data_IF_903743509965
#
_entry.id   IF_903743509965
#
_cell.length_a   1.000
_cell.length_b   1.000
_cell.length_c   1.000
_cell.angle_alpha   90.00
_cell.angle_beta   90.00
_cell.angle_gamma   90.00
#
_symmetry.space_group_name_H-M   'P 1'
#
loop_
_entity.id
_entity.type
_entity.pdbx_description
1 polymer ?
#
# COMPACT_ATOMS: atom_id res chain seq x y z
N UNK A 1 -29.99 -7.10 58.70
CA UNK A 1 -30.98 -7.27 57.56
C UNK A 1 -30.21 -5.97 56.75
N UNK A 2 -30.06 -4.83 57.15
CA UNK A 2 -29.72 -3.79 56.11
C UNK A 2 -27.82 -4.16 55.52
N UNK A 3 -27.22 -4.22 56.24
CA UNK A 3 -25.97 -4.82 55.80
C UNK A 3 -25.92 -5.62 54.74
N UNK A 4 -26.88 -6.76 54.96
CA UNK A 4 -26.93 -7.39 53.74
C UNK A 4 -27.41 -7.31 52.45
N UNK A 5 -28.72 -6.36 52.53
CA UNK A 5 -28.98 -5.65 51.33
C UNK A 5 -28.20 -4.66 50.43
N UNK A 6 -27.68 -4.13 51.50
CA UNK A 6 -26.53 -2.46 50.92
C UNK A 6 -25.02 -3.98 50.24
N UNK A 7 -24.69 -5.25 50.66
CA UNK A 7 -24.02 -5.74 49.83
C UNK A 7 -24.46 -6.21 48.83
N UNK A 8 -25.55 -7.34 48.60
CA UNK A 8 -26.52 -7.00 47.49
C UNK A 8 -26.26 -5.76 46.63
N UNK A 9 -26.55 -4.97 46.79
CA UNK A 9 -26.97 -3.88 45.75
C UNK A 9 -25.60 -3.52 45.50
N UNK A 10 -24.37 -3.47 46.14
CA UNK A 10 -22.66 -3.20 46.01
C UNK A 10 -22.40 -4.31 45.06
N UNK A 11 -22.73 -5.46 44.85
CA UNK A 11 -22.55 -6.58 43.95
C UNK A 11 -22.93 -6.35 42.75
N UNK A 12 -24.56 -5.82 42.75
CA UNK A 12 -25.35 -5.80 41.38
C UNK A 12 -24.75 -4.62 40.53
N UNK A 13 -23.93 -3.31 41.63
CA UNK A 13 -23.40 -2.61 40.94
C UNK A 13 -21.94 -2.87 40.17
N UNK A 14 -21.30 -3.99 40.83
CA UNK A 14 -20.29 -4.12 39.99
C UNK A 14 -20.22 -4.86 38.64
N UNK A 15 -21.38 -5.82 38.91
CA UNK A 15 -22.15 -7.02 37.69
C UNK A 15 -22.21 -5.74 36.39
N UNK A 16 -23.22 -4.95 37.14
CA UNK A 16 -23.74 -4.07 35.84
C UNK A 16 -22.70 -3.44 35.35
N UNK A 17 -21.70 -2.99 36.08
CA UNK A 17 -20.12 -2.17 35.11
C UNK A 17 -19.64 -3.43 34.14
N UNK A 18 -19.29 -4.44 35.30
CA UNK A 18 -18.42 -5.58 34.46
C UNK A 18 -18.77 -6.15 32.96
N UNK A 19 -20.63 -6.16 33.25
CA UNK A 19 -21.27 -6.14 32.20
C UNK A 19 -21.01 -5.40 30.65
N UNK A 20 -21.31 -3.94 31.19
CA UNK A 20 -20.94 -2.85 30.33
C UNK A 20 -19.19 -2.68 29.37
N UNK A 21 -18.55 -3.30 30.25
CA UNK A 21 -17.24 -3.29 30.31
C UNK A 21 -17.07 -4.50 29.26
N UNK A 22 -17.28 -5.58 29.06
CA UNK A 22 -17.65 -6.68 28.46
C UNK A 22 -18.48 -6.81 27.41
N UNK A 23 -19.65 -5.75 26.79
CA UNK A 23 -19.87 -5.27 25.45
C UNK A 23 -19.28 -4.01 24.83
N UNK A 24 -18.78 -3.32 26.06
CA UNK A 24 -17.45 -2.35 24.86
C UNK A 24 -16.55 -3.05 24.58
N UNK A 25 -15.86 -4.54 25.02
CA UNK A 25 -14.98 -5.00 24.48
C UNK A 25 -15.04 -5.80 22.77
N UNK A 26 -16.07 -6.58 23.33
CA UNK A 26 -17.05 -7.37 22.42
C UNK A 26 -17.11 -6.34 21.01
N UNK A 27 -17.91 -5.01 20.98
CA UNK A 27 -17.80 -3.99 20.09
C UNK A 27 -16.95 -3.49 19.20
N UNK A 28 -15.74 -3.62 19.98
CA UNK A 28 -14.31 -3.16 19.81
C UNK A 28 -13.47 -4.05 19.37
N UNK A 29 -13.86 -5.48 19.45
CA UNK A 29 -13.14 -6.41 18.80
C UNK A 29 -13.78 -6.89 17.48
N UNK A 30 -15.22 -6.43 17.37
CA UNK A 30 -15.88 -6.84 16.17
C UNK A 30 -15.42 -5.52 15.39
N UNK A 31 -14.94 -4.09 15.81
CA UNK A 31 -15.01 -3.34 14.67
C UNK A 31 -13.15 -3.61 14.33
N UNK A 32 -12.51 -3.90 15.05
CA UNK A 32 -11.23 -4.38 14.51
C UNK A 32 -11.29 -5.48 13.42
N UNK A 33 -11.89 -6.12 14.28
CA UNK A 33 -12.28 -7.83 12.84
C UNK A 33 -13.03 -7.40 11.58
N UNK A 34 -13.87 -6.26 11.59
CA UNK A 34 -14.36 -5.73 10.58
C UNK A 34 -13.07 -4.85 9.57
N UNK A 35 -12.29 -4.03 10.17
CA UNK A 35 -11.63 -3.23 9.67
C UNK A 35 -10.31 -4.13 8.73
N UNK A 36 -10.04 -5.64 9.58
CA UNK A 36 -9.10 -6.17 8.82
C UNK A 36 -9.28 -6.85 7.89
N UNK A 37 -10.97 -7.43 7.65
CA UNK A 37 -11.64 -8.01 6.94
C UNK A 37 -11.66 -7.02 5.52
N UNK A 38 -12.16 -6.22 5.57
CA UNK A 38 -11.85 -5.24 4.74
C UNK A 38 -10.95 -5.21 4.13
N UNK A 39 -9.54 -4.67 4.39
CA UNK A 39 -8.00 -4.34 4.45
C UNK A 39 -7.71 -6.09 3.53
N UNK A 40 -7.91 -7.10 4.09
CA UNK A 40 -7.83 -8.19 3.31
C UNK A 40 -8.18 -8.20 1.86
N UNK A 41 -9.29 -8.07 1.47
CA UNK A 41 -10.46 -7.78 0.29
C UNK A 41 -9.50 -6.75 -0.13
N UNK A 42 -9.57 -5.51 0.20
CA UNK A 42 -9.32 -4.53 -0.68
C UNK A 42 -7.56 -5.30 -1.15
N UNK A 43 -6.73 -6.09 -0.64
CA UNK A 43 -5.28 -6.34 -0.67
C UNK A 43 -5.77 -7.54 -2.17
N UNK A 44 -6.30 -8.56 -2.00
CA UNK A 44 -6.60 -9.24 -2.88
C UNK A 44 -7.40 -8.68 -3.95
N UNK A 45 -7.99 -7.62 -4.21
CA UNK A 45 -8.45 -6.83 -5.43
C UNK A 45 -7.31 -6.10 -6.49
N UNK A 46 -6.58 -5.56 -5.44
CA UNK A 46 -5.30 -4.69 -5.92
C UNK A 46 -4.56 -6.01 -6.44
N UNK A 47 -4.23 -6.91 -6.12
CA UNK A 47 -3.43 -7.84 -6.62
C UNK A 47 -3.68 -8.54 -7.67
N UNK A 48 -5.13 -8.81 -7.90
CA UNK A 48 -6.07 -9.26 -9.03
C UNK A 48 -5.82 -8.61 -10.27
N UNK A 49 -5.90 -7.43 -9.59
CA UNK A 49 -6.10 -6.15 -11.04
C UNK A 49 -4.76 -6.24 -11.54
N UNK A 50 -3.43 -6.02 -10.49
CA UNK A 50 -2.35 -5.69 -11.41
C UNK A 50 -1.76 -7.26 -11.87
N UNK A 51 -2.43 -7.97 -11.52
CA UNK A 51 -2.34 -9.67 -12.16
C UNK A 51 -2.90 -9.24 -13.43
N UNK A 52 -4.24 -9.03 -13.48
CA UNK A 52 -4.54 -8.71 -15.11
C UNK A 52 -4.36 -7.99 -16.19
N UNK A 53 -3.37 -6.81 -15.50
CA UNK A 53 -2.64 -6.29 -16.12
C UNK A 53 -1.47 -6.16 -16.95
N UNK A 54 -1.45 -7.14 -16.36
CA UNK A 54 0.05 -8.13 -16.81
C UNK A 54 0.08 -9.13 -17.74
N UNK A 55 -1.63 -9.25 -17.75
CA UNK A 55 -2.01 -10.37 -19.14
C UNK A 55 -1.89 -9.81 -20.43
N UNK A 56 -2.17 -8.26 -20.66
CA UNK A 56 -2.19 -7.63 -21.43
C UNK A 56 -0.78 -7.14 -22.12
N UNK A 57 0.30 -6.83 -20.73
CA UNK A 57 1.28 -6.55 -21.25
C UNK A 57 2.78 -7.43 -20.80
N UNK A 58 2.74 -8.64 -20.60
CA UNK A 58 3.81 -9.52 -20.46
C UNK A 58 2.65 -10.85 -20.27
N UNK A 59 2.61 -11.90 -20.70
CA UNK A 59 1.86 -13.14 -20.67
C UNK A 59 2.71 -13.76 -20.29
N UNK A 60 3.93 -14.17 -20.25
CA UNK A 60 4.36 -15.07 -19.62
C UNK A 60 4.80 -14.74 -18.37
N UNK A 61 4.91 -13.66 -18.02
CA UNK A 61 5.02 -13.37 -16.54
C UNK A 61 3.26 -13.50 -15.64
N UNK A 62 2.18 -13.33 -16.59
CA UNK A 62 1.25 -13.49 -16.07
C UNK A 62 0.78 -15.08 -15.86
N UNK A 63 0.73 -16.13 -17.03
CA UNK A 63 1.13 -17.41 -16.78
C UNK A 63 1.79 -17.79 -15.61
N UNK A 64 2.96 -17.19 -15.21
CA UNK A 64 4.23 -17.69 -14.29
C UNK A 64 3.69 -17.71 -13.39
N UNK A 65 3.03 -16.31 -13.02
CA UNK A 65 2.56 -15.99 -11.86
C UNK A 65 1.05 -16.69 -11.36
N UNK A 66 0.53 -16.87 -12.56
CA UNK A 66 -0.57 -17.97 -11.91
C UNK A 66 -0.64 -19.34 -11.35
N UNK A 67 0.96 -19.85 -12.50
CA UNK A 67 1.34 -21.15 -12.16
C UNK A 67 1.57 -21.06 -10.13
N UNK A 68 2.53 -20.06 -9.91
CA UNK A 68 3.04 -19.61 -8.46
C UNK A 68 2.21 -19.67 -7.83
N UNK A 69 1.11 -19.03 -8.02
CA UNK A 69 0.09 -18.63 -6.95
C UNK A 69 -0.98 -20.19 -6.96
N UNK A 70 -1.14 -21.10 -7.85
CA UNK A 70 -1.48 -22.44 -7.22
C UNK A 70 -0.80 -23.58 -6.88
N UNK A 71 0.92 -23.31 -6.74
CA UNK A 71 1.70 -24.38 -6.40
C UNK A 71 2.37 -23.48 -5.54
N UNK A 72 2.08 -22.43 -4.39
CA UNK A 72 3.00 -21.69 -3.04
C UNK A 72 3.46 -23.02 -2.32
N UNK A 73 2.84 -24.48 -2.59
CA UNK A 73 2.98 -24.89 -1.41
C UNK A 73 4.21 -25.97 -1.96
N UNK A 74 4.36 -26.32 -3.12
CA UNK A 74 5.74 -26.92 -3.31
C UNK A 74 7.29 -26.11 -2.98
N UNK A 75 7.09 -24.77 -2.89
CA UNK A 75 8.53 -24.28 -2.05
C UNK A 75 8.58 -24.19 -0.84
N UNK A 76 9.83 -24.54 -0.47
CA UNK A 76 9.70 -24.15 1.37
C UNK A 76 10.21 -22.77 1.55
N UNK A 77 10.47 -22.02 0.71
CA UNK A 77 9.97 -20.07 1.27
C UNK A 77 9.61 -19.81 0.15
N UNK A 78 8.62 -18.54 0.40
CA UNK A 78 7.29 -17.62 -0.30
C UNK A 78 8.46 -17.22 -1.50
N UNK A 79 8.08 -17.67 -2.57
CA UNK A 79 8.82 -16.89 -4.41
C UNK A 79 7.75 -15.72 -4.50
N UNK A 80 8.32 -14.68 -4.48
CA UNK A 80 7.89 -12.83 -4.48
C UNK A 80 8.13 -12.42 -5.96
N UNK A 81 6.88 -11.79 -6.22
CA UNK A 81 6.77 -10.61 -7.59
C UNK A 81 6.75 -9.86 -6.97
N UNK A 82 7.19 -8.89 -7.16
CA UNK A 82 7.35 -7.19 -6.47
C UNK A 82 6.50 -6.44 -7.32
N UNK A 83 5.80 -6.32 -8.11
CA UNK A 83 4.44 -5.41 -8.91
C UNK A 83 3.29 -6.04 -7.56
N UNK A 84 3.23 -7.14 -7.21
CA UNK A 84 1.85 -7.99 -7.00
C UNK A 84 2.45 -7.89 -5.47
N UNK A 85 3.72 -7.83 -4.64
CA UNK A 85 3.59 -8.04 -3.26
C UNK A 85 3.95 -7.22 -2.66
N UNK A 86 4.36 -5.61 -3.28
CA UNK A 86 4.51 -4.27 -2.32
C UNK A 86 3.53 -3.70 -2.98
N UNK A 87 2.94 -2.38 -1.76
CA UNK A 87 2.07 -1.66 -1.74
C UNK A 87 3.10 -0.42 -1.31
N UNK A 88 1.89 0.98 -1.85
CA UNK A 88 2.53 2.44 -1.20
C UNK A 88 0.99 2.86 -0.28
N UNK A 89 2.01 3.61 0.53
CA UNK A 89 0.97 4.19 1.58
C UNK A 89 -0.05 5.14 0.81
N UNK A 90 0.79 6.15 0.16
CA UNK A 90 0.04 6.98 -0.95
C UNK A 90 0.03 6.83 -2.29
N UNK A 91 -0.89 6.77 -3.32
CA UNK A 91 -1.05 6.02 -4.42
C UNK A 91 -0.75 6.95 -5.79
N UNK A 92 -0.15 8.53 -5.12
CA UNK A 92 0.88 9.50 -5.56
C UNK A 92 2.36 9.66 -6.09
N UNK A 93 2.88 7.91 -5.37
CA UNK A 93 4.32 7.87 -5.33
C UNK A 93 4.01 6.35 -6.44
N UNK A 94 2.84 6.01 -6.89
CA UNK A 94 2.67 4.47 -7.73
C UNK A 94 3.89 5.22 -9.37
N UNK A 95 3.51 6.22 -9.46
CA UNK A 95 4.61 6.30 -11.29
C UNK A 95 5.60 6.61 -10.46
N UNK A 96 5.96 7.24 -10.16
CA UNK A 96 7.43 7.69 -9.47
C UNK A 96 7.99 6.10 -8.97
N UNK A 97 7.79 5.17 -7.82
CA UNK A 97 7.96 4.43 -7.87
C UNK A 97 8.23 3.50 -8.78
N UNK A 98 7.68 3.14 -9.55
CA UNK A 98 7.32 2.36 -11.26
C UNK A 98 8.42 2.90 -11.87
N UNK A 99 8.80 3.99 -11.85
CA UNK A 99 10.05 4.88 -12.93
C UNK A 99 11.09 4.70 -12.15
N UNK A 100 11.67 4.71 -11.01
CA UNK A 100 12.59 4.31 -10.25
C UNK A 100 12.98 2.80 -10.42
N UNK A 101 11.98 1.72 -9.91
CA UNK A 101 12.66 0.38 -9.74
C UNK A 101 13.11 0.17 -11.32
N UNK A 102 11.75 0.66 -12.06
CA UNK A 102 12.13 0.10 -13.57
C UNK A 102 10.85 -1.34 -13.81
N UNK A 103 10.08 -1.77 -14.96
CA UNK A 103 9.74 -2.74 -15.25
C UNK A 103 9.56 -4.09 -15.22
N UNK A 104 11.56 -4.55 -15.29
CA UNK A 104 11.99 -5.81 -15.58
C UNK A 104 12.34 -6.36 -14.04
N UNK A 105 12.97 -5.12 -12.71
CA UNK A 105 12.69 -5.66 -11.56
C UNK A 105 11.50 -6.03 -10.84
N UNK A 106 9.93 -5.01 -10.92
CA UNK A 106 9.24 -5.08 -10.69
C UNK A 106 8.45 -6.57 -11.60
N UNK A 107 8.83 -7.48 -12.34
CA UNK A 107 8.19 -8.39 -13.32
C UNK A 107 9.02 -9.39 -12.79
N UNK A 108 10.65 -9.49 -11.70
CA UNK A 108 11.06 -10.25 -11.45
C UNK A 108 10.93 -11.27 -10.68
N UNK A 109 10.92 -11.95 -10.91
CA UNK A 109 10.51 -13.43 -9.70
C UNK A 109 11.41 -13.12 -8.21
N UNK A 110 11.18 -13.00 -6.84
CA UNK A 110 12.52 -13.45 -6.48
C UNK A 110 12.00 -14.63 -5.55
N UNK A 111 13.27 -15.66 -5.91
CA UNK A 111 13.61 -16.93 -4.79
C UNK A 111 14.10 -16.52 -3.86
N UNK A 112 14.32 -17.37 -2.39
CA UNK A 112 14.98 -16.90 -1.52
C UNK A 112 15.93 -17.98 -1.33
N UNK A 113 15.93 -19.00 -1.68
CA UNK A 113 16.74 -20.44 -1.28
C UNK A 113 17.52 -20.70 -2.86
N UNK A 114 18.30 -21.38 -3.02
CA UNK A 114 18.64 -22.48 -4.35
C UNK A 114 17.91 -22.89 -5.02
N UNK A 115 17.41 -24.44 -4.19
CA UNK A 115 16.51 -24.84 -4.33
C UNK A 115 14.90 -24.49 -4.51
N UNK A 116 14.41 -23.55 -4.03
CA UNK A 116 13.32 -22.50 -4.92
C UNK A 116 13.30 -22.81 -5.98
N UNK A 117 14.63 -21.52 -6.44
CA UNK A 117 15.46 -21.21 -8.03
C UNK A 117 14.83 -21.68 -8.69
N UNK A 118 15.89 -23.69 -8.18
CA UNK A 118 16.08 -24.33 -9.05
C UNK A 118 14.59 -25.19 -9.94
N UNK A 119 13.87 -25.14 -9.04
CA UNK A 119 12.28 -25.83 -8.98
C UNK A 119 11.49 -25.26 -9.74
N UNK A 120 11.34 -23.51 -9.22
CA UNK A 120 10.80 -22.72 -9.90
C UNK A 120 11.42 -22.31 -11.65
N UNK A 121 12.73 -22.45 -11.83
CA UNK A 121 13.40 -21.96 -13.25
C UNK A 121 12.50 -23.53 -13.78
N UNK A 122 13.46 -24.61 -13.44
CA UNK A 122 13.15 -25.77 -13.86
C UNK A 122 11.64 -25.86 -14.58
N UNK A 123 10.78 -25.81 -13.54
CA UNK A 123 9.34 -25.75 -13.97
C UNK A 123 9.01 -24.67 -15.22
N UNK A 124 9.25 -23.30 -14.80
CA UNK A 124 8.70 -21.87 -15.70
C UNK A 124 9.67 -22.12 -16.66
N UNK A 125 10.50 -22.11 -16.58
CA UNK A 125 11.57 -21.53 -17.52
C UNK A 125 11.64 -23.17 -18.61
N UNK A 126 12.04 -24.37 -17.88
CA UNK A 126 12.63 -25.10 -19.16
C UNK A 126 11.11 -25.93 -19.55
N UNK A 127 10.13 -26.57 -18.62
CA UNK A 127 8.74 -27.26 -18.52
C UNK A 127 8.01 -26.66 -19.38
N UNK A 128 7.81 -25.09 -19.45
CA UNK A 128 6.81 -24.44 -19.52
C UNK A 128 6.97 -23.24 -20.58
N UNK A 129 8.19 -22.84 -20.87
CA UNK A 129 8.91 -22.34 -22.02
C UNK A 129 8.76 -20.66 -21.56
N UNK A 130 8.52 -20.44 -20.13
CA UNK A 130 8.09 -18.76 -20.22
C UNK A 130 9.03 -17.99 -20.27
N UNK A 131 9.52 -16.93 -21.34
CA UNK A 131 10.65 -16.48 -20.67
C UNK A 131 9.87 -15.11 -19.63
N UNK A 132 10.47 -15.53 -18.16
CA UNK A 132 10.56 -14.41 -17.45
C UNK A 132 11.78 -14.40 -16.55
N UNK A 133 11.91 -13.09 -15.63
CA UNK A 133 13.38 -13.10 -14.47
C UNK A 133 13.15 -13.48 -13.38
N UNK A 134 14.18 -14.36 -13.59
CA UNK A 134 14.20 -15.10 -12.08
C UNK A 134 15.30 -14.38 -11.31
N UNK A 135 15.25 -14.14 -9.83
CA UNK A 135 16.35 -13.55 -8.95
C UNK A 135 16.45 -14.46 -8.18
N UNK A 136 17.44 -14.86 -7.44
CA UNK A 136 17.95 -15.34 -6.29
C UNK A 136 18.41 -14.22 -5.39
N UNK A 137 17.80 -13.87 -4.37
CA UNK A 137 17.91 -13.04 -3.51
C UNK A 137 17.46 -13.37 -1.70
N UNK A 138 18.66 -12.95 -1.20
CA UNK A 138 18.71 -13.43 0.64
C UNK A 138 19.08 -11.82 1.08
N UNK A 139 18.62 -11.79 1.99
CA UNK A 139 17.94 -10.43 3.01
C UNK A 139 19.50 -10.52 3.89
N UNK A 140 20.95 -10.45 4.02
CA UNK A 140 21.91 -10.27 4.46
C UNK A 140 21.81 -9.69 5.63
N UNK A 141 20.48 -8.88 5.81
CA UNK A 141 20.45 -7.61 7.04
C UNK A 141 21.19 -6.52 6.84
N UNK A 142 21.43 -5.99 5.60
CA UNK A 142 21.83 -4.72 5.21
C UNK A 142 21.06 -3.65 5.86
N UNK A 143 21.52 -2.88 6.42
CA UNK A 143 20.41 -1.39 6.86
C UNK A 143 20.56 -0.76 5.81
N UNK A 144 19.48 -0.13 4.88
CA UNK A 144 19.60 0.83 4.31
C UNK A 144 19.00 2.16 4.86
N UNK A 145 20.10 2.90 4.77
CA UNK A 145 20.02 4.31 5.84
C UNK A 145 19.89 5.65 4.59
N UNK A 146 18.91 6.23 5.14
CA UNK A 146 18.68 7.20 3.99
C UNK A 146 20.10 8.41 4.03
N UNK A 147 20.16 8.78 3.13
CA UNK A 147 21.64 9.51 3.12
C UNK A 147 22.32 10.91 3.69
N UNK A 148 20.81 11.69 4.49
CA UNK A 148 20.59 12.20 5.05
C UNK A 148 19.61 11.96 5.53
N UNK A 149 19.44 12.94 7.23
CA UNK A 149 18.83 12.55 8.36
C UNK A 149 17.49 13.77 7.39
N UNK A 150 16.11 13.52 7.83
CA UNK A 150 14.86 14.11 7.74
C UNK A 150 14.81 15.37 7.76
N UNK A 151 15.40 15.60 9.18
CA UNK A 151 15.26 17.28 9.58
C UNK A 151 15.91 18.14 8.59
N UNK A 152 17.26 17.44 8.37
CA UNK A 152 18.05 18.29 7.21
C UNK A 152 17.59 18.30 5.96
N UNK A 153 17.02 17.13 5.51
CA UNK A 153 15.94 17.04 4.27
C UNK A 153 14.78 18.32 3.96
N UNK A 154 14.52 18.39 5.23
CA UNK A 154 13.21 19.34 4.85
C UNK A 154 13.41 20.62 5.23
N UNK A 155 15.03 21.11 5.91
CA UNK A 155 15.14 22.83 6.31
C UNK A 155 15.86 22.75 5.37
N UNK A 156 16.82 22.40 4.67
CA UNK A 156 17.95 22.60 3.53
C UNK A 156 17.10 22.71 1.78
N UNK A 157 16.19 21.33 2.08
CA UNK A 157 15.78 21.04 0.37
C UNK A 157 14.36 21.35 0.30
N UNK A 158 13.44 21.61 1.41
CA UNK A 158 11.96 21.71 1.66
C UNK A 158 11.45 20.36 0.76
N UNK A 159 11.77 19.02 1.27
CA UNK A 159 11.42 18.03 0.89
C UNK A 159 11.16 17.09 1.72
N UNK A 160 10.16 16.30 1.51
CA UNK A 160 9.43 15.75 3.29
C UNK A 160 9.78 14.61 3.37
N UNK A 161 10.00 13.64 2.67
CA UNK A 161 10.84 12.23 2.81
C UNK A 161 11.77 11.58 1.82
N UNK A 162 11.64 10.34 1.89
CA UNK A 162 12.59 9.15 0.88
C UNK A 162 10.92 8.10 0.69
N UNK A 163 11.12 7.96 -0.62
CA UNK A 163 10.32 7.11 -1.45
C UNK A 163 10.72 6.03 -0.27
N UNK A 164 11.27 5.09 0.07
CA UNK A 164 11.20 3.87 0.64
C UNK A 164 10.43 3.70 2.21
N UNK A 165 9.68 4.90 2.50
CA UNK A 165 9.32 5.47 3.90
C UNK A 165 7.35 5.01 2.93
N UNK A 166 7.36 4.99 1.90
CA UNK A 166 6.30 5.21 1.31
C UNK A 166 5.84 3.70 1.04
N UNK A 167 6.74 2.93 0.94
CA UNK A 167 6.44 1.37 0.59
C UNK A 167 6.29 0.27 1.85
N UNK A 168 5.15 -0.37 1.33
CA UNK A 168 4.94 -1.54 2.26
C UNK A 168 5.02 -2.71 1.72
N UNK A 169 5.77 -3.72 2.26
CA UNK A 169 5.80 -5.26 1.72
C UNK A 169 6.93 -5.89 2.40
N UNK A 170 6.71 -7.23 1.95
CA UNK A 170 8.16 -8.61 2.67
C UNK A 170 9.08 -7.72 2.93
N UNK A 171 10.09 -7.81 3.98
CA UNK A 171 11.51 -7.55 4.35
C UNK A 171 12.46 -7.61 2.92
N UNK A 172 12.20 -8.90 2.64
CA UNK A 172 13.28 -9.29 1.43
C UNK A 172 12.83 -8.17 0.27
N UNK A 173 11.90 -7.68 -0.41
CA UNK A 173 11.39 -7.12 -1.12
C UNK A 173 12.14 -5.99 -0.91
N UNK A 174 12.44 -5.23 -0.05
CA UNK A 174 13.00 -4.32 0.83
C UNK A 174 14.03 -4.41 0.66
N UNK A 175 14.84 -5.12 1.00
CA UNK A 175 16.24 -5.05 0.75
C UNK A 175 16.60 -5.31 -0.56
N UNK A 176 16.28 -5.95 -1.57
CA UNK A 176 16.02 -6.38 -3.06
C UNK A 176 15.86 -4.76 -3.56
N UNK A 177 14.72 -3.97 -3.24
CA UNK A 177 14.14 -2.89 -4.29
C UNK A 177 15.28 -1.66 -3.79
N UNK A 178 16.32 -1.47 -2.35
CA UNK A 178 17.06 -1.03 -2.16
C UNK A 178 18.55 -1.19 -2.13
N UNK A 179 18.68 -2.63 -2.41
CA UNK A 179 19.51 -2.28 -3.43
C UNK A 179 19.88 -2.02 -4.84
N UNK A 180 19.12 -2.23 -5.36
CA UNK A 180 19.05 -2.55 -7.15
C UNK A 180 18.50 -1.43 -7.49
N UNK A 181 17.60 -0.17 -6.73
CA UNK A 181 16.94 0.15 -7.39
C UNK A 181 17.00 1.74 -6.56
N UNK A 182 17.80 1.44 -5.42
CA UNK A 182 18.00 3.01 -4.37
C UNK A 182 16.71 3.77 -3.79
N UNK A 183 15.87 2.97 -3.82
CA UNK A 183 14.43 3.69 -3.58
C UNK A 183 14.15 4.20 -2.13
N UNK A 184 15.60 4.21 -1.63
CA UNK A 184 16.12 4.86 -0.01
C UNK A 184 16.77 5.97 -0.29
N UNK A 185 17.26 6.27 -1.13
CA UNK A 185 18.25 8.00 -1.31
C UNK A 185 16.85 8.52 -2.10
N UNK A 186 16.10 8.38 -2.97
CA UNK A 186 14.85 9.15 -3.85
C UNK A 186 14.08 9.69 -2.90
N UNK A 187 14.38 10.78 -2.76
CA UNK A 187 13.46 11.87 -2.04
C UNK A 187 12.30 12.23 -2.68
N UNK A 188 11.29 13.04 -1.94
CA UNK A 188 9.89 13.70 -2.81
C UNK A 188 9.70 14.65 -2.15
N UNK A 189 9.31 16.17 -2.82
CA UNK A 189 8.66 17.19 -2.36
C UNK A 189 7.00 17.09 -1.65
N UNK A 190 6.83 18.13 -1.06
CA UNK A 190 5.50 18.10 -0.47
C UNK A 190 4.59 18.32 -1.42
N UNK A 191 3.34 17.96 -1.86
CA UNK A 191 1.97 18.35 -2.52
C UNK A 191 2.36 19.70 -3.39
N UNK A 192 2.22 20.34 -2.12
CA UNK A 192 1.84 22.00 -2.46
C UNK A 192 3.03 22.84 -2.49
N UNK A 193 4.31 21.90 -2.44
CA UNK A 193 5.74 22.76 -2.60
C UNK A 193 5.96 23.39 -4.04
N UNK A 194 6.59 24.47 -4.32
CA UNK A 194 7.17 25.12 -5.21
C UNK A 194 7.90 23.81 -6.19
N UNK A 195 7.90 24.28 -7.28
CA UNK A 195 8.83 23.02 -8.07
C UNK A 195 10.59 23.04 -7.53
N UNK A 196 10.50 21.83 -7.01
CA UNK A 196 12.23 21.63 -6.58
C UNK A 196 13.22 22.18 -7.84
N UNK A 197 12.70 22.75 -8.95
CA UNK A 197 13.91 23.31 -10.27
C UNK A 197 14.05 24.65 -9.36
N UNK A 198 13.91 25.18 -8.28
CA UNK A 198 14.13 26.40 -7.33
C UNK A 198 15.36 25.88 -6.76
N UNK A 199 16.24 24.61 -6.29
CA UNK A 199 16.74 24.69 -5.33
C UNK A 199 17.83 25.44 -5.12
N UNK A 200 18.40 25.98 -4.73
CA UNK A 200 19.70 27.04 -4.21
C UNK A 200 20.66 26.30 -4.62
N UNK A 201 21.49 26.80 -5.93
CA UNK A 201 22.28 26.02 -6.66
C UNK A 201 23.23 25.48 -5.96
N UNK A 202 23.76 26.36 -5.25
CA UNK A 202 25.04 25.67 -4.12
C UNK A 202 25.08 24.60 -3.04
N UNK A 203 23.76 24.55 -2.50
CA UNK A 203 23.04 23.35 -1.82
C UNK A 203 22.75 22.45 -2.58
N UNK A 204 22.16 22.27 -4.00
CA UNK A 204 22.06 20.69 -4.45
C UNK A 204 23.64 20.64 -4.63
N UNK A 205 24.17 21.79 -5.19
CA UNK A 205 25.92 21.31 -6.01
C UNK A 205 26.50 20.47 -4.66
N UNK A 206 26.53 21.14 -3.14
CA UNK A 206 27.56 20.41 -2.44
C UNK A 206 26.37 19.09 -1.78
N UNK A 207 25.19 19.06 -2.11
CA UNK A 207 24.18 17.40 -1.46
C UNK A 207 25.24 16.62 -2.99
N UNK A 208 25.25 16.76 -4.20
CA UNK A 208 25.59 15.73 -4.82
C UNK A 208 27.09 15.56 -5.45
N UNK A 209 27.54 16.70 -4.76
CA UNK A 209 28.91 16.67 -4.86
C UNK A 209 29.27 15.34 -3.84
N UNK A 210 28.31 15.11 -2.86
CA UNK A 210 28.60 14.30 -1.71
C UNK A 210 28.41 12.48 -1.93
N UNK A 211 27.38 12.48 -2.82
CA UNK A 211 26.68 11.24 -3.64
C UNK A 211 26.78 10.83 -4.22
N UNK A 212 27.18 11.92 -5.27
CA UNK A 212 27.54 11.77 -7.01
C UNK A 212 26.11 11.55 -8.00
N UNK A 213 25.30 11.29 -7.16
CA UNK A 213 23.80 11.15 -8.12
C UNK A 213 22.66 11.78 -6.72
N UNK A 214 21.26 12.03 -7.42
CA UNK A 214 20.34 12.68 -6.69
C UNK A 214 19.44 12.55 -7.10
N UNK A 215 18.43 11.99 -6.78
CA UNK A 215 16.95 11.67 -6.86
C UNK A 215 15.99 12.20 -5.95
N UNK A 216 14.52 13.02 -7.00
CA UNK A 216 14.23 13.83 -5.69
C UNK A 216 12.74 13.49 -7.34
N UNK A 217 11.19 13.66 -6.20
CA UNK A 217 10.17 13.71 -6.79
C UNK A 217 9.70 14.96 -6.20
N UNK A 218 9.23 15.77 -7.69
CA UNK A 218 8.01 16.91 -7.46
C UNK A 218 7.66 17.21 -8.32
N UNK A 219 5.85 17.32 -7.99
CA UNK A 219 4.79 17.32 -8.51
C UNK A 219 4.91 15.87 -9.34
N UNK A 220 4.79 15.93 -10.72
CA UNK A 220 4.96 15.18 -11.58
C UNK A 220 6.25 14.61 -12.60
N UNK A 221 7.40 14.72 -11.99
CA UNK A 221 8.36 14.83 -12.39
C UNK A 221 9.27 14.41 -11.66
N UNK A 222 10.21 13.80 -11.94
CA UNK A 222 11.39 12.66 -11.37
C UNK A 222 12.67 13.40 -11.92
N UNK A 223 13.37 14.02 -11.32
CA UNK A 223 14.67 14.98 -11.16
C UNK A 223 15.92 14.11 -10.77
N UNK A 224 16.14 13.39 -11.75
CA UNK A 224 17.88 12.84 -11.31
C UNK A 224 19.23 13.87 -12.05
N UNK A 225 19.57 14.36 -10.87
CA UNK A 225 21.02 15.38 -11.03
C UNK A 225 22.30 14.44 -10.94
N UNK A 226 22.97 13.71 -11.89
CA UNK A 226 24.29 13.52 -11.68
C UNK A 226 25.18 14.13 -11.78
N UNK A 227 26.71 13.49 -10.80
CA UNK A 227 27.65 14.70 -10.62
C UNK A 227 28.55 13.97 -11.41
N UNK A 228 29.89 14.06 -12.27
CA UNK A 228 31.17 13.83 -12.86
C UNK A 228 31.85 14.51 -13.68
N UNK A 229 32.91 14.21 -13.33
CA UNK A 229 34.24 15.18 -13.39
C UNK A 229 34.15 16.61 -13.48
N UNK A 230 33.11 17.45 -12.18
CA UNK A 230 33.02 18.58 -12.27
C UNK A 230 32.20 19.06 -12.87
N UNK A 231 31.43 18.25 -13.92
CA UNK A 231 30.23 18.79 -14.52
C UNK A 231 28.81 18.15 -13.72
N UNK A 232 27.54 18.58 -13.75
CA UNK A 232 26.10 18.26 -13.47
C UNK A 232 25.61 18.24 -14.91
N UNK A 233 24.63 17.00 -14.56
CA UNK A 233 23.37 16.48 -15.95
C UNK A 233 22.34 16.32 -15.24
N UNK A 234 20.98 17.46 -15.00
CA UNK A 234 20.12 17.19 -14.80
C UNK A 234 18.86 16.35 -16.15
N UNK A 235 18.27 15.24 -15.30
CA UNK A 235 17.76 14.46 -16.14
C UNK A 235 16.10 14.82 -15.83
N UNK A 236 15.22 14.94 -16.31
CA UNK A 236 13.73 14.95 -15.92
C UNK A 236 12.76 14.02 -16.78
N UNK A 237 12.30 13.05 -15.88
CA UNK A 237 11.46 12.31 -16.04
C UNK A 237 10.11 12.75 -16.07
N UNK A 238 8.95 12.51 -16.97
CA UNK A 238 7.59 12.94 -16.98
C UNK A 238 7.04 11.79 -16.63
N UNK A 239 6.23 11.62 -15.00
CA UNK A 239 5.48 10.61 -14.31
C UNK A 239 3.79 10.79 -14.79
N UNK A 240 3.65 10.61 -16.18
CA UNK A 240 2.46 10.40 -16.61
C UNK A 240 1.45 9.63 -16.41
N UNK A 241 2.22 8.42 -16.48
CA UNK A 241 1.46 6.91 -16.26
C UNK A 241 2.34 5.87 -15.34
N UNK A 242 1.71 5.51 -14.22
CA UNK A 242 1.76 4.06 -13.83
C UNK A 242 1.02 2.99 -14.90
N UNK A 243 1.79 1.96 -14.86
CA UNK A 243 1.08 0.83 -15.61
C UNK A 243 1.14 -0.29 -14.66
N UNK A 244 2.02 -0.92 -14.26
CA UNK A 244 2.62 -1.82 -13.13
C UNK A 244 1.70 -1.32 -11.95
N UNK A 245 1.78 -0.64 -11.00
CA UNK A 245 1.88 -0.39 -9.76
C UNK A 245 0.54 0.35 -9.60
N UNK A 246 -0.41 0.00 -10.87
CA UNK A 246 -2.17 0.97 -10.73
C UNK A 246 -2.64 -0.31 -10.12
N UNK A 247 -3.64 0.13 -9.47
CA UNK A 247 -4.46 -0.25 -8.10
C UNK A 247 -4.86 0.28 -7.14
N UNK A 248 -4.06 0.84 -6.25
CA UNK A 248 -4.02 1.44 -4.80
C UNK A 248 -5.01 2.47 -4.53
N UNK A 249 -5.13 3.45 -5.92
CA UNK A 249 -6.04 4.41 -5.29
C UNK A 249 -7.46 4.54 -6.25
N UNK A 250 -7.77 3.74 -6.75
CA UNK A 250 -9.26 2.96 -7.27
C UNK A 250 -10.30 2.22 -6.27
N UNK A 251 -9.24 1.24 -5.72
CA UNK A 251 -9.87 0.42 -4.63
C UNK A 251 -10.22 1.13 -3.27
N UNK A 252 -8.91 1.99 -2.97
CA UNK A 252 -9.48 3.31 -1.79
C UNK A 252 -10.79 4.17 -1.80
N UNK A 253 -10.73 4.70 -3.50
CA UNK A 253 -11.72 5.53 -3.73
C UNK A 253 -12.97 4.22 -4.07
N UNK A 254 -13.37 3.76 -4.39
CA UNK A 254 -14.16 2.47 -4.71
C UNK A 254 -14.66 1.87 -3.26
N UNK A 255 -14.21 1.75 -2.68
CA UNK A 255 -14.03 1.50 -1.25
C UNK A 255 -14.84 2.77 -0.21
N UNK A 256 -14.42 3.80 -0.07
CA UNK A 256 -14.90 5.25 -0.24
C UNK A 256 -16.26 5.67 -0.85
N UNK A 257 -16.44 5.13 -1.44
CA UNK A 257 -17.56 5.51 -2.43
C UNK A 257 -18.79 4.00 -1.88
N UNK A 258 -18.19 3.00 -1.96
CA UNK A 258 -19.11 2.04 -1.15
C UNK A 258 -19.55 2.16 0.26
N UNK A 259 -18.65 2.89 1.12
CA UNK A 259 -19.18 3.49 2.45
C UNK A 259 -20.30 4.26 2.86
N UNK A 260 -19.77 5.39 1.56
CA UNK A 260 -20.82 6.60 1.43
C UNK A 260 -21.68 5.96 0.73
N UNK A 261 -21.97 4.65 -0.09
CA UNK A 261 -23.21 4.45 -0.16
C UNK A 261 -23.62 3.56 0.66
N UNK A 262 -23.36 2.60 1.25
CA UNK A 262 -23.78 2.12 2.44
C UNK A 262 -24.37 2.97 3.47
N UNK A 263 -24.15 4.33 3.86
CA UNK A 263 -24.31 4.70 4.97
C UNK A 263 -25.88 5.65 3.97
N UNK A 264 -25.99 6.12 3.08
CA UNK A 264 -27.03 6.48 1.85
C UNK A 264 -27.80 5.78 2.45
N UNK A 265 -27.69 4.35 1.66
CA UNK A 265 -28.40 3.78 1.77
C UNK A 265 -29.59 2.83 3.35
N UNK A 266 -28.76 2.82 4.63
CA UNK A 266 -29.05 2.76 5.73
C UNK A 266 -29.94 4.15 6.20
N UNK A 267 -29.59 5.16 5.66
CA UNK A 267 -30.93 6.47 6.13
C UNK A 267 -31.90 6.34 5.36
N UNK A 268 -31.65 5.66 4.06
CA UNK A 268 -32.66 5.92 2.81
C UNK A 268 -33.71 4.57 3.73
N UNK A 269 -33.16 3.58 3.89
CA UNK A 269 -33.98 2.51 4.99
C UNK A 269 -34.73 3.11 6.37
N UNK A 270 -33.91 3.79 6.72
CA UNK A 270 -34.74 4.82 7.75
C UNK A 270 -35.73 6.14 7.94
N UNK A 271 -35.67 6.50 6.58
CA UNK A 271 -36.49 7.31 6.25
C UNK A 271 -37.33 6.75 5.82
N UNK A 272 -37.72 5.12 5.10
CA UNK A 272 -39.00 4.20 4.10
C UNK A 272 -39.57 3.70 5.07
N UNK A 273 -38.90 3.41 6.50
CA UNK A 273 -39.68 2.86 7.81
C UNK A 273 -40.60 3.98 8.76
N UNK A 274 -40.09 5.24 8.63
CA UNK A 274 -40.58 6.07 9.55
C UNK A 274 -41.99 7.06 8.04
N UNK A 275 -41.71 6.72 6.74
CA UNK A 275 -42.46 6.66 6.21
C UNK A 275 -43.87 5.95 6.19
N UNK A 276 -43.38 4.50 6.45
CA UNK A 276 -43.94 3.35 6.36
C UNK A 276 -45.35 3.65 7.73
N UNK A 277 -44.78 3.92 9.25
CA UNK A 277 -45.25 4.27 10.56
C UNK A 277 -46.08 5.09 10.06
N UNK A 278 -45.77 6.80 9.11
CA UNK A 278 -46.71 7.48 8.92
C UNK A 278 -47.73 7.03 8.12
N UNK A 279 -47.75 6.71 6.92
CA UNK A 279 -48.26 6.25 6.12
C UNK A 279 -49.59 4.64 7.15
N UNK A 280 -48.80 4.32 8.03
CA UNK A 280 -49.66 3.17 8.80
C UNK A 280 -50.55 4.27 9.56
N UNK A 281 -50.30 4.89 10.67
CA UNK A 281 -50.73 5.88 10.78
C UNK A 281 -51.87 7.07 10.77
N UNK A 282 -52.03 7.05 8.96
CA UNK A 282 -52.61 7.97 8.43
C UNK A 282 -53.87 7.11 7.77
N UNK A 283 -53.34 6.21 7.86
CA UNK A 283 -54.59 4.90 7.31
C UNK A 283 -55.59 4.57 8.69
N UNK A 284 -55.04 4.04 9.48
CA UNK A 284 -55.86 4.21 10.54
C UNK A 284 -56.10 5.16 10.91
N UNK A 285 -56.48 6.60 11.21
CA UNK A 285 -56.64 7.99 10.77
C UNK A 285 -57.87 7.88 9.76
N UNK A 286 -57.86 7.50 8.81
CA UNK A 286 -58.62 7.37 7.91
C UNK A 286 -59.62 6.10 8.20
N UNK A 287 -59.69 5.10 8.86
CA UNK A 287 -60.54 3.65 9.08
C UNK A 287 -61.38 4.34 10.23
N UNK A 288 -60.94 5.30 10.92
CA UNK A 288 -61.67 5.61 12.05
C UNK A 288 -62.75 7.07 11.93
N UNK A 289 -62.83 7.45 10.43
CA UNK A 289 -63.49 8.50 9.80
C UNK A 289 -64.88 7.98 8.73
N UNK A 290 -64.73 7.01 8.44
CA UNK A 290 -65.78 5.91 8.14
C UNK A 290 -66.78 5.42 8.92
#
# INVERSE_FOLDING_TARGET
>A
MSDIINTISRIDQKLQTVNDDIDRNIANQRKVMQQAAGELMSYKSIQARRLENLRDTDAATYEAALWLLHNRALFLKPVYLPMIEINLRQDRFAAALEATVGPNLLKTFVCQTIEDYEMFTAEVLDTRNLSVEVLLWEDRGKMFVPPIPLVELRWNFSLEGFLVGQVEGPKLLFSLLCSRANIHTVAYAATNAPDVVYMDDEALYEFCRRFNTFTCISKNVLYTVRFASGNYECVATSLDRCILLTGLGDVRRIKARIHSLREKSEMLSGMKQNLLIEVAVLRELREGEE
#
